data_IF_595724065671
#
_entry.id   IF_595724065671
#
_cell.length_a   1.000
_cell.length_b   1.000
_cell.length_c   1.000
_cell.angle_alpha   90.00
_cell.angle_beta   90.00
_cell.angle_gamma   90.00
#
_symmetry.space_group_name_H-M   'P 1'
#
loop_
_entity.id
_entity.type
_entity.pdbx_description
1 polymer ?
#
# COMPACT_ATOMS: atom_id res chain seq x y z
N UNK A 1 -15.61 -26.86 0.92
CA UNK A 1 -15.64 -25.74 -0.75
C UNK A 1 -14.51 -26.73 -1.77
N UNK A 2 -15.05 -26.82 -2.97
CA UNK A 2 -14.55 -27.82 -3.86
C UNK A 2 -13.60 -27.05 -4.33
N UNK A 3 -12.43 -27.74 -5.05
CA UNK A 3 -11.25 -26.98 -5.53
C UNK A 3 -11.56 -25.84 -6.50
N UNK A 4 -12.25 -26.05 -7.52
CA UNK A 4 -13.05 -25.13 -8.60
C UNK A 4 -13.75 -24.03 -8.10
N UNK A 5 -14.24 -23.72 -6.66
CA UNK A 5 -14.80 -23.27 -5.96
C UNK A 5 -14.20 -22.31 -5.43
N UNK A 6 -12.89 -23.03 -4.65
CA UNK A 6 -11.65 -22.25 -4.26
C UNK A 6 -11.09 -21.34 -5.22
N UNK A 7 -10.76 -21.96 -6.03
CA UNK A 7 -9.92 -21.46 -7.22
C UNK A 7 -10.41 -20.08 -8.36
N UNK A 8 -11.80 -19.85 -7.94
CA UNK A 8 -12.63 -18.83 -8.29
C UNK A 8 -13.06 -17.82 -6.94
N UNK A 9 -12.93 -18.23 -5.95
CA UNK A 9 -12.60 -17.28 -5.01
C UNK A 9 -11.44 -16.97 -4.83
N UNK A 10 -10.33 -17.35 -5.29
CA UNK A 10 -9.04 -16.50 -5.26
C UNK A 10 -8.83 -15.87 -6.46
N UNK A 11 -9.36 -16.11 -7.90
CA UNK A 11 -9.26 -15.52 -8.83
C UNK A 11 -10.17 -13.90 -8.58
N UNK A 12 -11.18 -14.32 -7.88
CA UNK A 12 -12.29 -13.03 -7.84
C UNK A 12 -11.73 -11.86 -7.16
N UNK A 13 -11.02 -12.46 -6.04
CA UNK A 13 -10.38 -11.69 -4.98
C UNK A 13 -8.99 -11.28 -5.57
N UNK A 14 -8.28 -11.32 -6.17
CA UNK A 14 -7.00 -10.89 -7.13
C UNK A 14 -7.32 -9.98 -7.93
N UNK A 15 -8.47 -10.20 -8.44
CA UNK A 15 -9.01 -9.09 -9.86
C UNK A 15 -9.21 -8.30 -8.94
N UNK A 16 -9.91 -8.40 -7.91
CA UNK A 16 -10.73 -6.83 -7.51
C UNK A 16 -10.55 -7.11 -5.98
N UNK A 17 -9.54 -6.49 -5.26
CA UNK A 17 -9.48 -6.79 -3.58
C UNK A 17 -10.53 -6.03 -2.52
N UNK A 18 -11.69 -5.16 -3.33
CA UNK A 18 -12.11 -5.06 -2.69
C UNK A 18 -13.59 -5.31 -2.92
N UNK A 19 -13.84 -6.61 -3.15
CA UNK A 19 -14.92 -7.94 -2.80
C UNK A 19 -15.13 -7.89 -1.89
N UNK A 20 -16.60 -7.98 -1.31
CA UNK A 20 -17.19 -8.54 0.04
C UNK A 20 -17.24 -9.73 -0.16
N UNK A 21 -17.17 -10.15 0.79
CA UNK A 21 -17.31 -11.86 1.39
C UNK A 21 -18.82 -11.68 0.86
N UNK A 22 -19.87 -11.05 0.89
CA UNK A 22 -21.42 -11.76 0.26
C UNK A 22 -21.86 -11.35 -0.63
N UNK A 23 -20.64 -10.86 -1.92
CA UNK A 23 -20.76 -10.47 -2.70
C UNK A 23 -19.90 -12.27 -3.56
N UNK A 24 -19.00 -12.48 -2.79
CA UNK A 24 -18.04 -14.15 -2.94
C UNK A 24 -19.16 -15.07 -2.76
N UNK A 25 -20.18 -14.57 -2.08
CA UNK A 25 -20.92 -15.66 -1.71
C UNK A 25 -22.07 -16.14 -2.43
N UNK A 26 -22.68 -14.88 -3.37
CA UNK A 26 -23.47 -15.12 -4.00
C UNK A 26 -23.33 -15.53 -5.62
N UNK A 27 -21.72 -15.12 -5.62
CA UNK A 27 -20.80 -15.97 -6.67
C UNK A 27 -21.21 -17.53 -7.03
N UNK A 28 -20.52 -17.68 -5.66
CA UNK A 28 -20.73 -19.49 -5.47
C UNK A 28 -22.17 -19.68 -5.58
N UNK A 29 -23.00 -19.24 -5.11
CA UNK A 29 -24.34 -19.57 -5.05
C UNK A 29 -24.31 -19.87 -6.84
N UNK A 30 -24.09 -19.06 -7.97
CA UNK A 30 -24.34 -19.28 -8.92
C UNK A 30 -24.00 -20.72 -9.52
N UNK A 31 -22.95 -21.18 -9.26
CA UNK A 31 -22.05 -22.34 -9.35
C UNK A 31 -22.76 -23.53 -8.49
N UNK A 32 -23.90 -23.33 -7.85
CA UNK A 32 -24.86 -24.47 -6.53
C UNK A 32 -24.30 -24.28 -5.62
N UNK A 33 -22.98 -23.71 -5.11
CA UNK A 33 -22.29 -24.20 -3.96
C UNK A 33 -22.83 -23.17 -3.18
N UNK A 34 -23.28 -23.28 -1.62
CA UNK A 34 -23.92 -22.64 -1.11
C UNK A 34 -22.81 -22.93 0.18
N UNK A 35 -22.18 -21.65 0.88
CA UNK A 35 -20.99 -21.83 1.59
C UNK A 35 -21.25 -20.18 2.42
N UNK A 36 -21.38 -20.32 3.96
CA UNK A 36 -21.86 -19.32 4.99
C UNK A 36 -20.28 -18.65 5.04
N UNK A 37 -20.24 -17.08 4.65
CA UNK A 37 -19.65 -16.27 4.77
C UNK A 37 -18.54 -16.17 5.41
N UNK A 38 -18.39 -16.77 6.88
CA UNK A 38 -17.33 -17.35 7.50
C UNK A 38 -16.49 -18.34 7.12
N UNK A 39 -16.91 -19.46 6.58
CA UNK A 39 -16.25 -20.22 5.55
C UNK A 39 -15.11 -19.60 4.46
N UNK A 40 -16.13 -18.59 3.55
CA UNK A 40 -15.48 -17.52 2.86
C UNK A 40 -13.82 -17.16 3.25
N UNK A 41 -14.27 -16.81 4.42
CA UNK A 41 -12.93 -15.59 5.13
C UNK A 41 -11.90 -16.33 5.84
N UNK A 42 -11.99 -17.89 6.14
CA UNK A 42 -11.25 -18.22 6.63
C UNK A 42 -10.72 -19.10 5.65
N UNK A 43 -11.33 -19.30 4.18
CA UNK A 43 -10.01 -20.11 3.05
C UNK A 43 -9.68 -19.12 2.41
N UNK A 44 -9.61 -17.85 2.50
CA UNK A 44 -9.21 -17.27 1.89
C UNK A 44 -8.19 -16.33 3.02
N UNK A 45 -7.90 -16.55 4.11
CA UNK A 45 -7.13 -16.38 5.07
C UNK A 45 -6.63 -17.59 5.13
N UNK A 46 -6.53 -18.96 4.28
CA UNK A 46 -5.80 -20.19 4.76
C UNK A 46 -4.45 -19.88 3.47
N UNK A 47 -5.41 -19.04 2.38
CA UNK A 47 -4.39 -19.05 1.08
C UNK A 47 -3.89 -17.55 1.42
N UNK A 48 -3.37 -16.82 2.66
CA UNK A 48 -3.10 -15.93 2.89
C UNK A 48 -3.21 -14.12 2.38
N UNK A 49 -4.96 -14.36 1.90
CA UNK A 49 -6.03 -13.14 1.51
C UNK A 49 -6.15 -12.76 2.53
N UNK A 50 -5.96 -11.37 3.21
CA UNK A 50 -6.49 -10.80 4.32
C UNK A 50 -7.29 -9.51 3.63
N UNK A 51 -8.14 -8.94 4.54
CA UNK A 51 -8.94 -7.84 4.09
C UNK A 51 -7.54 -6.44 4.98
N UNK A 52 -7.27 -5.70 3.78
CA UNK A 52 -6.53 -4.50 4.62
C UNK A 52 -7.71 -3.25 3.54
N UNK A 53 -7.11 -2.22 4.37
CA UNK A 53 -7.43 -1.21 3.83
C UNK A 53 -6.27 -0.04 2.76
N UNK A 54 -6.49 0.64 1.89
CA UNK A 54 -5.70 0.78 0.95
C UNK A 54 -5.43 2.09 2.02
N UNK A 55 -4.05 2.35 1.88
CA UNK A 55 -3.16 3.55 2.14
C UNK A 55 -3.65 4.86 1.57
N UNK A 56 -3.87 5.86 2.58
CA UNK A 56 -3.93 7.35 1.62
C UNK A 56 -2.49 7.80 1.31
N UNK A 57 -2.35 7.95 -0.31
CA UNK A 57 -1.53 8.98 -1.00
C UNK A 57 -2.10 9.62 -1.90
N UNK A 58 -0.61 10.86 -1.75
CA UNK A 58 -1.18 11.85 -3.11
C UNK A 58 -1.50 11.52 -3.96
N UNK A 59 -2.25 12.03 -4.88
CA UNK A 59 -2.29 11.64 -5.92
C UNK A 59 -1.48 12.10 -7.64
N UNK A 60 -0.19 10.99 -7.97
CA UNK A 60 0.84 12.11 -8.82
C UNK A 60 0.57 12.05 -10.23
N UNK A 61 0.74 12.94 -10.69
CA UNK A 61 0.92 12.96 -12.20
C UNK A 61 1.61 12.15 -12.89
N UNK A 62 1.10 12.09 -13.99
CA UNK A 62 2.73 11.10 -15.08
C UNK A 62 4.02 11.78 -15.03
N UNK A 63 3.95 13.09 -15.00
CA UNK A 63 4.95 13.96 -15.15
C UNK A 63 5.91 13.85 -14.06
N UNK A 64 4.86 13.72 -12.80
CA UNK A 64 5.92 13.51 -11.35
C UNK A 64 6.46 12.19 -10.88
N UNK A 65 5.50 11.01 -11.11
CA UNK A 65 6.06 10.12 -11.07
C UNK A 65 7.42 9.76 -12.06
N UNK A 66 7.50 10.29 -13.27
CA UNK A 66 9.04 9.88 -14.11
C UNK A 66 9.87 10.90 -13.46
N UNK A 67 9.64 12.33 -13.08
CA UNK A 67 10.26 12.94 -12.34
C UNK A 67 11.33 12.72 -10.84
N UNK A 68 10.36 11.68 -9.67
CA UNK A 68 10.78 11.29 -8.63
C UNK A 68 11.37 9.61 -9.34
N UNK A 69 10.98 8.98 -10.13
CA UNK A 69 12.22 7.97 -10.47
C UNK A 69 13.59 8.48 -11.14
N UNK A 70 13.08 9.86 -11.89
CA UNK A 70 14.76 9.96 -12.17
C UNK A 70 15.59 10.49 -10.92
N UNK A 71 14.76 10.85 -10.26
CA UNK A 71 15.57 11.74 -9.11
C UNK A 71 15.98 10.28 -8.52
N UNK A 72 15.08 9.29 -7.96
CA UNK A 72 15.78 8.74 -7.16
C UNK A 72 16.76 7.72 -8.01
N UNK A 73 16.89 7.18 -9.30
CA UNK A 73 17.73 6.38 -10.25
C UNK A 73 19.32 7.34 -9.76
N UNK A 74 18.90 8.72 -9.71
CA UNK A 74 20.15 9.52 -10.49
C UNK A 74 21.16 9.28 -8.44
N UNK A 75 20.14 9.33 -8.15
CA UNK A 75 20.58 9.19 -5.82
C UNK A 75 21.11 8.23 -5.48
N UNK A 76 20.66 7.43 -6.37
CA UNK A 76 20.73 5.71 -5.63
C UNK A 76 21.52 5.37 -4.87
N UNK A 77 22.88 5.72 -5.57
CA UNK A 77 24.61 5.40 -5.49
C UNK A 77 25.23 6.63 -4.60
N UNK A 78 24.60 7.50 -4.01
CA UNK A 78 25.22 8.72 -3.67
C UNK A 78 25.31 8.54 -2.06
N UNK A 79 26.55 8.67 -1.74
CA UNK A 79 27.43 8.54 -0.39
C UNK A 79 26.76 9.43 0.55
N UNK A 80 26.63 8.97 1.44
CA UNK A 80 26.00 8.92 3.21
C UNK A 80 25.86 10.60 3.42
N UNK A 81 27.25 10.96 3.36
CA UNK A 81 28.09 12.59 3.14
C UNK A 81 27.48 13.35 2.54
N UNK A 82 26.91 13.44 1.12
CA UNK A 82 25.67 13.72 0.04
C UNK A 82 24.51 14.44 1.02
N UNK A 83 24.16 13.51 1.28
CA UNK A 83 22.47 13.87 2.53
C UNK A 83 22.45 14.13 3.63
N UNK A 84 23.39 14.12 4.22
CA UNK A 84 24.17 14.60 5.66
C UNK A 84 24.16 16.38 5.20
N UNK A 85 25.20 16.55 3.84
CA UNK A 85 25.02 18.42 3.52
C UNK A 85 23.93 18.53 2.72
N UNK A 86 23.15 17.76 2.71
CA UNK A 86 21.89 18.55 1.58
C UNK A 86 20.93 19.43 2.67
N UNK A 87 21.20 20.31 2.57
CA UNK A 87 19.42 21.40 3.00
C UNK A 87 18.38 21.10 2.96
N UNK A 88 17.76 19.94 3.38
CA UNK A 88 16.54 20.19 3.22
C UNK A 88 15.27 21.04 4.18
N UNK A 89 14.18 21.62 3.16
CA UNK A 89 13.87 22.70 3.13
C UNK A 89 11.97 22.30 2.71
N UNK A 90 11.15 22.25 3.54
CA UNK A 90 9.91 22.18 3.27
C UNK A 90 9.05 23.19 4.22
N UNK A 91 7.65 23.67 3.66
CA UNK A 91 6.95 24.56 4.48
C UNK A 91 5.53 23.71 4.58
N UNK A 92 5.39 23.53 5.97
CA UNK A 92 4.66 23.00 6.10
C UNK A 92 3.73 23.99 7.31
N UNK A 93 2.18 24.03 7.15
CA UNK A 93 1.24 24.59 7.83
C UNK A 93 1.13 24.00 9.24
N UNK A 94 1.79 25.27 9.72
CA UNK A 94 2.06 24.91 11.63
C UNK A 94 -0.16 25.11 12.10
N UNK A 95 -0.65 24.64 12.70
CA UNK A 95 -1.77 24.75 13.56
C UNK A 95 -1.97 24.65 14.61
N UNK A 96 -2.56 25.59 15.81
CA UNK A 96 -1.57 25.71 16.83
C UNK A 96 -2.37 24.29 17.77
N UNK A 97 -2.43 23.56 17.32
CA UNK A 97 -3.57 22.10 18.03
C UNK A 97 -2.30 21.01 17.67
N UNK A 98 -1.34 21.25 16.92
CA UNK A 98 -0.19 19.86 16.62
C UNK A 98 0.83 20.39 17.21
N UNK A 99 1.52 21.82 18.33
CA UNK A 99 2.98 21.68 18.93
C UNK A 99 3.52 20.49 19.66
N UNK A 100 2.87 19.85 20.64
CA UNK A 100 3.59 18.64 21.14
C UNK A 100 4.01 17.45 20.02
N UNK A 101 3.42 17.58 18.75
CA UNK A 101 4.19 16.13 18.07
C UNK A 101 5.76 16.59 17.41
N UNK A 102 5.52 17.75 17.06
CA UNK A 102 6.85 17.80 16.46
C UNK A 102 8.22 17.97 17.52
N UNK A 103 8.64 16.57 17.23
CA UNK A 103 10.25 16.25 17.76
C UNK A 103 10.76 16.10 17.05
N UNK A 104 11.86 17.04 16.69
CA UNK A 104 12.95 17.10 16.16
C UNK A 104 13.40 16.73 14.54
N UNK A 105 14.65 17.17 13.79
CA UNK A 105 14.69 17.03 12.71
C UNK A 105 15.11 15.93 11.64
N UNK A 106 15.20 14.42 12.83
CA UNK A 106 15.72 13.55 12.74
C UNK A 106 14.63 12.42 12.06
N UNK A 107 13.73 13.22 12.01
CA UNK A 107 12.11 12.62 11.67
C UNK A 107 11.34 12.66 10.30
N UNK A 108 11.88 13.65 9.55
CA UNK A 108 12.08 13.97 8.24
C UNK A 108 13.01 13.07 7.48
N UNK A 109 14.35 13.33 7.57
CA UNK A 109 15.49 12.47 6.91
C UNK A 109 14.90 11.14 6.46
N UNK A 110 14.68 10.07 7.89
CA UNK A 110 14.60 8.61 7.64
C UNK A 110 12.88 8.45 7.01
N UNK A 111 12.34 9.26 6.80
CA UNK A 111 10.55 9.24 5.93
C UNK A 111 10.86 9.25 4.86
N UNK A 112 12.20 10.40 4.07
CA UNK A 112 12.27 10.20 2.53
C UNK A 112 13.12 9.15 2.29
N UNK A 113 13.95 8.95 3.20
CA UNK A 113 15.01 7.65 2.61
C UNK A 113 13.61 6.89 2.86
N UNK A 114 12.94 5.88 3.84
CA UNK A 114 12.18 5.19 3.52
C UNK A 114 10.95 4.79 2.62
N UNK A 115 10.89 6.27 2.05
CA UNK A 115 9.92 6.17 0.92
C UNK A 115 10.61 6.07 -1.12
N UNK A 116 11.92 6.71 -0.53
CA UNK A 116 12.63 6.72 -2.05
C UNK A 116 13.23 4.86 -1.62
N UNK A 117 13.31 4.50 -0.94
CA UNK A 117 13.77 3.10 -0.70
C UNK A 117 12.96 1.74 -1.05
N UNK A 118 11.15 2.27 -0.46
CA UNK A 118 10.59 1.52 -0.93
C UNK A 118 10.21 1.86 -2.67
N UNK A 119 10.38 2.67 -3.17
CA UNK A 119 10.18 3.24 -4.65
C UNK A 119 11.27 2.26 -5.00
N UNK A 120 12.59 2.13 -4.69
CA UNK A 120 13.09 1.29 -5.56
C UNK A 120 13.33 0.00 -5.45
N UNK A 121 13.05 -0.53 -4.44
CA UNK A 121 12.29 -1.59 -4.27
C UNK A 121 10.93 -2.33 -4.50
N UNK A 122 10.11 -1.83 -5.29
CA UNK A 122 8.97 -1.95 -5.75
C UNK A 122 9.13 -1.80 -7.43
#
# INVERSE_FOLDING_TARGET
ITPRAQRRLIREVTKDPRTTSKELQASLASIKVSVHDSTIRKRLGKNGLHGRFPRHKPLLSKKNIRAHLNFAKKHLNDFQDFWENTLWTDESKLNYNNFAKMSGPKFLQSAVIDSLQAIANA
#
